data_IF_371602579592
#
_entry.id   IF_371602579592
#
_cell.length_a   1.000
_cell.length_b   1.000
_cell.length_c   1.000
_cell.angle_alpha   90.00
_cell.angle_beta   90.00
_cell.angle_gamma   90.00
#
_symmetry.space_group_name_H-M   'P 1'
#
loop_
_entity.id
_entity.type
_entity.pdbx_description
1 polymer ?
#
# COMPACT_ATOMS: atom_id res chain seq x y z
N UNK A 1 6.34 -23.82 41.04
CA UNK A 1 6.09 -24.79 39.58
C UNK A 1 5.98 -23.92 38.49
N UNK A 2 6.69 -23.96 37.60
CA UNK A 2 7.27 -23.16 36.38
C UNK A 2 6.14 -23.52 35.68
N UNK A 3 5.12 -22.65 34.75
CA UNK A 3 4.74 -23.25 33.69
C UNK A 3 5.51 -23.27 32.70
N UNK A 4 4.47 -25.08 31.92
CA UNK A 4 5.44 -24.95 30.59
C UNK A 4 5.42 -24.08 29.79
N UNK A 5 6.45 -24.05 28.72
CA UNK A 5 6.95 -22.81 27.37
C UNK A 5 5.52 -23.04 26.52
N UNK A 6 4.99 -21.93 25.78
CA UNK A 6 3.80 -22.01 25.09
C UNK A 6 4.40 -23.08 23.74
N UNK A 7 3.33 -23.66 23.02
CA UNK A 7 3.98 -25.01 22.23
C UNK A 7 4.04 -23.90 21.02
N UNK A 8 5.31 -23.91 19.85
CA UNK A 8 5.63 -23.33 19.00
C UNK A 8 4.79 -23.21 17.52
N UNK A 9 4.80 -22.17 17.43
CA UNK A 9 3.61 -21.75 16.09
C UNK A 9 3.48 -22.98 15.36
N UNK A 10 2.30 -23.24 14.00
CA UNK A 10 2.23 -24.52 13.36
C UNK A 10 3.41 -24.06 11.92
N UNK A 11 3.85 -25.15 11.28
CA UNK A 11 4.44 -24.98 10.80
C UNK A 11 3.73 -24.18 9.54
N UNK A 12 4.63 -23.22 8.67
CA UNK A 12 4.15 -22.40 7.40
C UNK A 12 3.44 -23.61 6.31
N UNK A 13 3.48 -24.51 6.42
CA UNK A 13 2.73 -25.57 5.30
C UNK A 13 1.10 -25.75 6.21
N UNK A 14 1.29 -25.66 7.66
CA UNK A 14 -0.66 -25.25 7.92
C UNK A 14 -0.99 -24.08 7.77
N UNK A 15 -0.34 -23.54 8.01
CA UNK A 15 -0.90 -22.27 7.32
C UNK A 15 -1.66 -21.98 5.74
N UNK A 16 -0.51 -22.62 4.79
CA UNK A 16 -0.83 -22.68 3.41
C UNK A 16 -2.38 -23.77 3.66
N UNK A 17 -2.30 -24.73 4.32
CA UNK A 17 -3.24 -25.89 4.35
C UNK A 17 -4.78 -25.00 5.02
N UNK A 18 -4.77 -24.02 5.53
CA UNK A 18 -5.91 -23.53 6.36
C UNK A 18 -6.33 -22.00 5.66
N UNK A 19 -5.48 -21.36 4.71
CA UNK A 19 -5.81 -20.33 4.15
C UNK A 19 -6.68 -20.60 2.63
N UNK A 20 -7.90 -20.56 2.45
CA UNK A 20 -8.55 -20.83 0.94
C UNK A 20 -7.33 -20.27 0.31
N UNK A 21 -7.04 -21.04 -0.91
CA UNK A 21 -6.48 -20.63 -2.10
C UNK A 21 -7.53 -19.86 -2.84
N UNK A 22 -7.63 -18.33 -3.25
CA UNK A 22 -8.54 -17.77 -3.46
C UNK A 22 -8.87 -18.22 -5.36
N UNK A 23 -10.21 -18.24 -5.45
CA UNK A 23 -10.05 -18.65 -7.04
C UNK A 23 -10.14 -17.32 -8.02
N UNK A 24 -9.58 -17.82 -9.39
CA UNK A 24 -9.86 -16.83 -10.02
C UNK A 24 -11.27 -15.74 -10.25
N UNK A 25 -12.02 -16.36 -10.27
CA UNK A 25 -13.43 -15.61 -9.82
C UNK A 25 -13.49 -14.68 -8.85
N UNK A 26 -13.02 -15.17 -7.61
CA UNK A 26 -12.81 -14.03 -6.76
C UNK A 26 -12.20 -13.00 -7.16
N UNK A 27 -10.79 -12.89 -8.24
CA UNK A 27 -10.56 -11.41 -8.49
C UNK A 27 -10.63 -11.02 -9.84
N UNK A 28 -12.08 -10.98 -10.30
CA UNK A 28 -12.51 -10.83 -11.38
C UNK A 28 -12.48 -9.74 -11.86
N UNK A 29 -12.07 -8.48 -10.64
CA UNK A 29 -12.06 -7.13 -11.34
C UNK A 29 -10.71 -6.97 -11.55
N UNK A 30 -9.54 -7.20 -10.77
CA UNK A 30 -8.27 -7.31 -10.94
C UNK A 30 -7.53 -7.61 -12.26
N UNK A 31 -8.29 -8.45 -12.57
CA UNK A 31 -8.04 -9.46 -14.18
C UNK A 31 -8.65 -9.30 -15.20
N UNK A 32 -9.35 -8.21 -15.29
CA UNK A 32 -10.03 -7.36 -16.15
C UNK A 32 -9.09 -6.33 -17.06
N UNK A 33 -9.17 -7.00 -18.71
CA UNK A 33 -7.74 -6.64 -19.66
C UNK A 33 -7.15 -5.06 -19.26
N UNK A 34 -8.18 -3.87 -18.93
CA UNK A 34 -8.08 -2.49 -18.56
C UNK A 34 -6.99 -2.48 -16.88
N UNK A 35 -6.79 -3.68 -16.28
CA UNK A 35 -6.65 -3.10 -14.80
C UNK A 35 -4.46 -4.42 -14.77
N UNK A 36 -4.45 -4.81 -15.92
CA UNK A 36 -3.61 -6.19 -16.05
C UNK A 36 -2.45 -5.10 -15.67
N UNK A 37 -2.11 -4.26 -16.10
CA UNK A 37 -0.75 -3.26 -16.12
C UNK A 37 -0.65 -2.54 -14.56
N UNK A 38 -1.39 -2.73 -14.17
CA UNK A 38 -1.83 -1.95 -12.53
C UNK A 38 -0.81 -2.66 -11.83
N UNK A 39 -1.00 -4.39 -12.03
CA UNK A 39 -0.78 -5.31 -11.04
C UNK A 39 0.61 -6.01 -11.50
N UNK A 40 1.22 -5.87 -10.31
CA UNK A 40 2.87 -6.41 -10.53
C UNK A 40 3.39 -7.63 -10.36
N UNK A 41 2.06 -8.58 -10.46
CA UNK A 41 2.26 -9.93 -10.60
C UNK A 41 0.52 -10.42 -10.70
N UNK A 42 0.47 -11.33 -11.65
CA UNK A 42 -0.88 -11.75 -11.49
C UNK A 42 -1.35 -13.15 -10.49
N UNK A 43 -0.08 -13.17 -9.85
CA UNK A 43 -0.36 -14.16 -8.63
C UNK A 43 -1.15 -13.55 -6.82
N UNK A 44 -0.48 -12.51 -7.16
CA UNK A 44 -0.85 -11.45 -6.36
C UNK A 44 -1.53 -10.24 -6.65
N UNK A 45 -3.01 -10.94 -6.35
CA UNK A 45 -4.17 -10.30 -6.45
C UNK A 45 -5.11 -10.01 -5.35
N UNK A 46 -5.73 -8.70 -5.13
CA UNK A 46 -6.38 -8.76 -4.17
C UNK A 46 -7.94 -9.07 -4.44
N UNK A 47 -8.57 -10.11 -3.65
CA UNK A 47 -9.94 -10.57 -4.09
C UNK A 47 -10.79 -9.25 -3.86
N UNK A 48 -12.27 -9.25 -4.73
CA UNK A 48 -13.12 -8.09 -5.13
C UNK A 48 -13.64 -8.17 -3.93
N UNK A 49 -14.11 -8.78 -2.74
CA UNK A 49 -14.88 -8.40 -1.40
C UNK A 49 -14.12 -7.08 -0.51
N UNK A 50 -12.79 -7.83 -0.88
CA UNK A 50 -11.58 -6.29 -0.09
C UNK A 50 -10.73 -5.76 -0.96
N UNK A 51 -11.14 -5.33 -2.66
CA UNK A 51 -10.72 -4.76 -3.11
C UNK A 51 -10.98 -3.13 -2.54
N UNK A 52 -9.83 -2.19 -2.56
CA UNK A 52 -10.22 -1.08 -2.71
C UNK A 52 -10.46 -0.35 -3.74
N UNK A 53 -11.11 0.88 -4.05
CA UNK A 53 -11.56 1.88 -5.21
C UNK A 53 -11.31 2.87 -4.49
N UNK A 54 -10.37 3.66 -5.44
CA UNK A 54 -10.08 5.05 -5.96
C UNK A 54 -11.57 6.09 -6.21
N UNK A 55 -11.54 6.93 -4.90
CA UNK A 55 -12.49 7.82 -4.56
C UNK A 55 -12.22 9.02 -5.60
N UNK A 56 -11.49 9.86 -5.38
CA UNK A 56 -11.05 10.96 -5.93
C UNK A 56 -10.88 10.10 -7.19
N UNK A 57 -11.33 11.17 -8.36
CA UNK A 57 -11.85 11.59 -9.47
C UNK A 57 -10.60 11.96 -10.37
N UNK A 58 -9.65 11.28 -11.27
CA UNK A 58 -9.03 11.89 -12.33
C UNK A 58 -9.31 12.04 -13.46
N UNK A 59 -10.27 12.69 -13.57
CA UNK A 59 -11.41 12.08 -15.30
C UNK A 59 -11.88 11.10 -15.52
N UNK A 60 -11.52 10.45 -16.96
CA UNK A 60 -11.87 9.00 -16.68
C UNK A 60 -10.89 7.60 -16.37
N UNK A 61 -10.52 8.26 -15.50
CA UNK A 61 -9.43 7.01 -14.86
C UNK A 61 -9.96 6.22 -14.82
N UNK A 62 -9.74 5.24 -14.58
CA UNK A 62 -9.46 3.83 -14.00
C UNK A 62 -9.71 4.19 -12.22
N UNK A 63 -11.06 3.83 -11.67
CA UNK A 63 -10.90 3.39 -9.97
C UNK A 63 -9.58 2.39 -9.57
N UNK A 64 -9.46 1.31 -10.04
CA UNK A 64 -8.87 0.09 -9.82
C UNK A 64 -7.14 0.68 -9.30
N UNK A 65 -7.03 0.02 -7.90
CA UNK A 65 -5.86 -0.19 -7.30
C UNK A 65 -5.80 -1.31 -7.08
N UNK A 66 -4.33 -1.84 -7.24
CA UNK A 66 -4.11 -3.35 -6.81
C UNK A 66 -4.10 -3.22 -4.67
N UNK A 67 -4.87 -3.08 -3.95
CA UNK A 67 -4.94 -2.84 -2.77
C UNK A 67 -6.07 -3.39 -2.30
N UNK A 68 -5.95 -4.19 -1.13
CA UNK A 68 -6.98 -4.56 -0.31
C UNK A 68 -7.17 -4.17 0.73
N UNK A 69 -8.41 -3.86 1.61
CA UNK A 69 -8.58 -3.86 3.14
C UNK A 69 -8.58 -5.28 3.74
N UNK A 70 -8.05 -4.43 5.16
CA UNK A 70 -7.96 -5.50 5.79
C UNK A 70 -8.53 -4.99 7.30
N UNK A 71 -9.05 -5.91 8.11
CA UNK A 71 -9.83 -5.72 9.30
C UNK A 71 -8.27 -6.03 10.58
N UNK A 72 -9.10 -5.27 11.48
CA UNK A 72 -8.41 -5.41 12.76
C UNK A 72 -8.84 -6.02 13.65
N UNK A 73 -8.37 -6.56 14.90
CA UNK A 73 -9.33 -7.06 15.96
C UNK A 73 -10.32 -6.16 16.43
N UNK A 74 -10.52 -4.93 16.44
CA UNK A 74 -11.14 -4.05 16.97
C UNK A 74 -12.30 -3.19 15.60
N UNK A 75 -12.20 -3.05 14.55
CA UNK A 75 -12.66 -2.27 13.34
C UNK A 75 -12.36 -3.04 12.26
N UNK A 76 -12.92 -3.52 11.60
CA UNK A 76 -12.88 -3.83 9.68
C UNK A 76 -12.76 -2.11 9.15
N UNK A 77 -11.73 -2.72 8.06
CA UNK A 77 -11.29 -1.99 6.96
C UNK A 77 -10.28 -1.13 7.82
N UNK A 78 -9.61 -1.49 8.69
CA UNK A 78 -8.67 -0.60 9.81
C UNK A 78 -7.33 -0.43 8.74
N UNK A 79 -6.70 -1.58 7.70
CA UNK A 79 -5.63 -1.41 7.27
C UNK A 79 -5.96 -1.42 5.63
N UNK A 80 -4.76 -0.99 4.84
CA UNK A 80 -4.88 -0.78 3.20
C UNK A 80 -3.27 -1.62 3.20
N UNK A 81 -3.71 -2.76 2.51
CA UNK A 81 -2.30 -3.56 2.34
C UNK A 81 -2.17 -3.67 0.39
N UNK A 82 -1.21 -3.27 0.03
CA UNK A 82 -0.70 -3.36 -1.45
C UNK A 82 0.67 -3.65 -1.28
N UNK A 83 0.54 -3.91 -2.43
CA UNK A 83 2.64 -4.14 -2.83
C UNK A 83 2.85 -2.64 -3.19
N UNK A 84 4.25 -2.17 -3.27
CA UNK A 84 4.77 -0.98 -3.52
C UNK A 84 4.57 -0.46 -4.96
N UNK A 85 4.16 0.59 -5.36
CA UNK A 85 3.94 0.92 -6.26
C UNK A 85 4.54 0.68 -7.38
N UNK A 86 4.25 0.16 -8.60
CA UNK A 86 4.93 0.34 -9.92
C UNK A 86 4.57 2.10 -10.88
N UNK A 87 5.75 2.40 -11.97
CA UNK A 87 5.49 3.64 -12.21
C UNK A 87 4.90 3.98 -12.91
N UNK A 88 3.66 3.33 -13.64
CA UNK A 88 1.93 3.67 -14.04
C UNK A 88 0.89 3.99 -12.68
N UNK A 89 1.30 4.30 -11.57
CA UNK A 89 0.62 3.19 -10.20
C UNK A 89 1.01 4.08 -9.35
N UNK A 90 1.98 5.35 -9.57
CA UNK A 90 2.61 6.10 -8.36
C UNK A 90 1.48 7.09 -7.80
N UNK A 91 0.50 8.03 -8.97
CA UNK A 91 -0.69 8.94 -8.81
C UNK A 91 -1.63 8.07 -7.77
N UNK A 92 -2.22 6.60 -8.84
CA UNK A 92 -2.92 6.10 -7.70
C UNK A 92 -2.83 5.57 -6.26
N UNK A 93 -1.37 5.66 -6.03
CA UNK A 93 -1.07 5.04 -4.43
C UNK A 93 -1.11 6.43 -4.07
N UNK A 94 -1.27 7.72 -4.14
CA UNK A 94 -1.13 8.90 -3.50
C UNK A 94 -2.87 8.80 -3.00
N UNK A 95 -3.61 9.20 -4.21
CA UNK A 95 -4.85 9.13 -4.02
C UNK A 95 -5.14 7.99 -3.34
N UNK A 96 -4.96 6.66 -2.87
CA UNK A 96 -5.66 5.23 -2.01
C UNK A 96 -5.25 5.88 -1.07
N UNK A 97 -3.80 6.80 -0.84
CA UNK A 97 -3.47 7.20 0.79
C UNK A 97 -4.73 8.48 1.39
N UNK A 98 -4.93 9.38 0.30
CA UNK A 98 -5.41 10.01 0.60
C UNK A 98 -7.09 9.77 0.65
N UNK A 99 -7.93 8.89 -0.57
CA UNK A 99 -8.98 8.72 0.10
C UNK A 99 -9.85 8.08 1.19
N UNK A 100 -8.80 6.93 1.90
CA UNK A 100 -8.61 5.88 2.55
C UNK A 100 -8.30 6.94 4.23
N UNK A 101 -8.40 7.77 4.14
CA UNK A 101 -7.53 8.72 5.08
C UNK A 101 -6.37 8.13 5.77
N UNK A 102 -5.39 7.86 5.17
CA UNK A 102 -4.34 6.93 5.37
C UNK A 102 -3.32 8.22 6.59
N UNK A 103 -3.28 8.03 7.57
CA UNK A 103 -1.88 9.29 8.16
C UNK A 103 -0.35 8.50 8.26
N UNK A 104 -0.96 7.01 8.56
CA UNK A 104 0.38 6.09 8.04
C UNK A 104 1.13 4.76 7.19
N UNK A 105 1.89 4.91 6.79
CA UNK A 105 2.09 4.20 5.62
C UNK A 105 3.75 3.64 6.50
N UNK A 106 3.30 2.05 6.04
CA UNK A 106 4.81 1.11 6.70
C UNK A 106 5.32 0.42 5.89
N UNK A 107 6.55 0.83 5.21
CA UNK A 107 6.94 -0.02 4.02
C UNK A 107 8.42 -0.85 4.78
N UNK A 108 7.59 -1.91 4.06
CA UNK A 108 8.13 -3.09 4.96
C UNK A 108 9.86 -4.09 3.78
N UNK A 109 9.90 -3.20 2.75
CA UNK A 109 10.48 -3.56 1.15
C UNK A 109 11.69 -2.45 1.45
N UNK A 110 13.08 -2.83 1.33
CA UNK A 110 14.12 -2.62 0.97
C UNK A 110 13.75 -1.41 -0.62
N UNK A 111 14.34 -0.14 -0.71
CA UNK A 111 14.46 0.34 -2.28
C UNK A 111 15.30 -0.72 -3.06
N UNK A 112 15.12 -0.93 -4.11
CA UNK A 112 16.56 -1.84 -5.39
C UNK A 112 17.51 -2.53 -4.80
N UNK A 113 16.69 -3.60 -4.23
CA UNK A 113 17.49 -4.55 -3.87
C UNK A 113 17.60 -4.66 -5.40
N UNK A 114 18.76 -5.39 -5.51
CA UNK A 114 19.62 -5.25 -6.85
C UNK A 114 19.27 -6.89 -7.27
N UNK A 115 19.00 -7.59 -6.82
CA UNK A 115 18.60 -8.94 -6.95
C UNK A 115 16.64 -9.23 -7.79
N UNK A 116 16.17 -8.07 -7.69
CA UNK A 116 14.54 -8.49 -7.75
C UNK A 116 14.78 -8.14 -9.05
N UNK A 117 13.66 -8.88 -9.92
CA UNK A 117 13.54 -8.10 -11.05
C UNK A 117 12.52 -7.91 -11.28
N UNK A 118 11.86 -6.42 -10.16
CA UNK A 118 11.10 -5.94 -9.94
C UNK A 118 11.24 -4.77 -9.08
N UNK A 119 12.83 -3.74 -8.86
CA UNK A 119 12.44 -2.92 -7.94
C UNK A 119 11.85 -1.92 -7.20
N UNK A 120 11.50 -1.86 -5.78
CA UNK A 120 10.89 -0.92 -5.52
C UNK A 120 11.29 0.77 -6.20
N UNK A 121 10.63 1.61 -7.11
CA UNK A 121 11.43 3.18 -7.65
C UNK A 121 10.84 3.76 -6.20
N UNK A 122 11.71 4.36 -5.76
CA UNK A 122 10.96 6.00 -5.30
C UNK A 122 10.19 6.51 -5.59
N UNK A 123 8.93 6.54 -4.89
CA UNK A 123 7.09 7.28 -5.12
C UNK A 123 7.20 8.59 -4.48
N UNK A 124 8.04 9.08 -3.78
CA UNK A 124 8.14 10.24 -3.22
C UNK A 124 9.03 11.22 -3.51
N UNK A 125 8.66 12.10 -3.22
CA UNK A 125 9.77 13.61 -3.59
C UNK A 125 11.12 13.65 -2.31
N UNK A 126 12.26 13.66 -2.94
CA UNK A 126 13.70 13.95 -2.09
C UNK A 126 14.43 15.46 -2.39
N UNK A 127 14.63 15.80 -1.64
CA UNK A 127 13.65 17.15 -0.67
C UNK A 127 12.63 17.63 -1.92
N UNK A 128 11.59 18.01 -1.08
CA UNK A 128 11.23 19.30 -1.72
C UNK A 128 9.47 18.85 -2.40
N UNK A 129 8.32 19.72 -2.67
CA UNK A 129 6.83 19.28 -3.33
C UNK A 129 7.33 18.50 -5.00
N UNK A 130 6.22 17.25 -4.82
CA UNK A 130 6.31 17.34 -6.16
C UNK A 130 4.66 16.50 -6.37
N UNK A 131 4.06 17.05 -7.04
CA UNK A 131 2.72 16.52 -8.17
C UNK A 131 2.59 15.54 -8.34
N UNK A 132 1.86 14.80 -8.09
CA UNK A 132 1.36 13.40 -8.99
C UNK A 132 -0.49 13.35 -9.27
N UNK A 133 -0.65 13.58 -10.38
CA UNK A 133 -1.98 13.72 -10.85
C UNK A 133 -2.56 14.91 -9.86
N UNK A 134 -4.06 14.55 -9.14
CA UNK A 134 -4.30 15.87 -8.11
C UNK A 134 -3.70 16.33 -6.99
N UNK A 135 -2.82 15.12 -6.51
CA UNK A 135 -2.10 15.16 -5.13
C UNK A 135 -0.70 16.14 -5.15
N UNK A 136 -0.67 16.65 -4.20
CA UNK A 136 0.44 17.67 -4.04
C UNK A 136 0.98 16.83 -2.40
N UNK A 137 2.46 16.44 -2.99
CA UNK A 137 3.38 15.76 -1.76
C UNK A 137 4.50 16.03 -1.69
N UNK A 138 4.70 17.26 0.12
CA UNK A 138 5.92 17.76 -0.20
C UNK A 138 6.58 17.02 1.30
N UNK A 139 7.66 16.82 1.27
CA UNK A 139 8.55 16.13 2.38
C UNK A 139 8.59 16.85 3.29
N UNK A 140 8.46 17.01 4.74
CA UNK A 140 8.74 17.99 5.61
C UNK A 140 9.93 18.10 6.37
N UNK A 141 10.10 16.28 7.08
CA UNK A 141 10.80 15.89 7.62
C UNK A 141 11.52 14.69 7.11
N UNK A 142 12.92 14.38 7.04
CA UNK A 142 13.67 12.87 7.42
C UNK A 142 14.43 12.74 8.63
N UNK A 143 13.71 12.06 9.18
CA UNK A 143 14.92 11.31 10.08
C UNK A 143 15.29 10.05 9.97
N UNK A 144 16.57 9.50 10.35
CA UNK A 144 16.84 8.09 10.20
C UNK A 144 17.50 7.68 11.61
N UNK A 145 17.39 6.40 11.72
CA UNK A 145 17.24 5.55 13.46
C UNK A 145 18.18 4.48 12.50
N UNK A 146 19.18 3.58 13.32
CA UNK A 146 19.63 2.59 12.84
C UNK A 146 19.28 1.38 11.73
N UNK A 147 17.80 1.50 12.20
CA UNK A 147 16.82 0.49 11.75
C UNK A 147 15.75 1.25 10.80
N UNK A 148 15.11 2.14 11.06
CA UNK A 148 14.10 2.95 10.44
C UNK A 148 14.44 3.84 9.92
N UNK A 149 14.16 4.67 8.70
CA UNK A 149 14.19 5.60 8.20
C UNK A 149 12.19 6.12 8.42
N UNK A 150 12.17 7.22 9.11
CA UNK A 150 10.99 8.66 9.27
C UNK A 150 10.70 9.28 8.38
N UNK A 151 9.64 9.46 7.07
CA UNK A 151 9.70 10.58 6.40
C UNK A 151 8.02 11.12 6.70
N UNK A 152 8.08 12.60 7.00
CA UNK A 152 6.72 13.26 6.96
C UNK A 152 6.42 13.54 6.00
N UNK A 153 5.20 13.94 5.41
CA UNK A 153 4.40 14.23 4.40
C UNK A 153 3.67 15.23 5.08
N UNK A 154 3.53 16.61 3.89
CA UNK A 154 2.22 17.43 3.66
C UNK A 154 1.42 16.20 2.65
N UNK A 155 0.34 16.37 2.69
CA UNK A 155 -0.59 15.60 1.34
C UNK A 155 -1.53 16.44 1.02
N UNK A 156 -1.66 17.25 0.03
CA UNK A 156 -3.07 18.10 -0.24
C UNK A 156 -3.41 17.18 -1.37
N UNK A 157 -4.83 17.69 -1.53
CA UNK A 157 -5.53 17.38 -2.63
C UNK A 157 -5.86 18.63 -3.68
N UNK A 158 -5.21 19.29 -4.68
CA UNK A 158 -5.36 20.90 -5.18
C UNK A 158 -7.10 20.62 -5.83
N UNK A 159 -7.90 19.36 -5.89
CA UNK A 159 -9.04 19.58 -6.78
C UNK A 159 -10.09 19.81 -5.24
N UNK A 160 -9.55 19.73 -4.17
CA UNK A 160 -10.34 19.80 -2.96
C UNK A 160 -9.89 20.27 -2.06
N UNK A 161 -9.86 21.51 -2.02
CA UNK A 161 -8.68 23.21 -1.17
C UNK A 161 -9.52 22.86 0.06
N UNK A 162 -10.19 22.02 0.67
CA UNK A 162 -10.61 22.06 1.99
C UNK A 162 -10.23 21.05 2.99
N UNK A 163 -9.41 20.40 2.80
CA UNK A 163 -9.08 18.87 3.38
C UNK A 163 -7.46 18.73 2.93
N UNK A 164 -6.52 19.60 4.21
CA UNK A 164 -5.25 19.26 4.07
C UNK A 164 -5.08 18.01 5.08
N UNK A 165 -4.48 16.62 4.44
CA UNK A 165 -4.01 15.51 5.41
C UNK A 165 -2.76 15.60 5.81
N UNK A 166 -2.01 15.09 7.28
CA UNK A 166 -0.63 15.38 7.61
C UNK A 166 -0.21 13.89 7.10
N UNK A 167 0.73 12.95 6.60
CA UNK A 167 0.94 11.68 6.31
C UNK A 167 2.39 11.42 6.96
N UNK A 168 2.25 10.19 8.03
CA UNK A 168 3.56 10.00 8.37
C UNK A 168 4.43 8.63 7.73
N UNK A 169 5.09 9.16 6.68
CA UNK A 169 5.56 7.30 6.32
C UNK A 169 6.71 7.20 7.49
N UNK A 170 6.83 5.27 7.50
CA UNK A 170 7.61 4.87 8.21
C UNK A 170 8.40 3.76 7.58
N UNK A 171 9.80 3.33 7.15
CA UNK A 171 10.28 3.33 6.56
C UNK A 171 11.19 1.92 7.59
N UNK A 172 10.43 0.52 7.76
CA UNK A 172 11.69 -0.39 8.58
C UNK A 172 12.31 -1.23 7.63
N UNK A 173 13.81 -1.16 8.11
CA UNK A 173 14.46 -1.73 7.31
C UNK A 173 15.08 -2.62 8.63
N UNK A 174 15.23 -4.38 8.33
CA UNK A 174 15.70 -5.12 8.40
C UNK A 174 17.12 -5.78 7.67
#
# INVERSE_FOLDING_TARGET
>A
MISPPPPPPPPPQTLNSVTPHLDVEECSISLMPRNREKNRSMDVLPPDRSLAFLVTAEGEGSNYINAALADSFLRPAAFVVTPHPLPGTTTDFWRLLYDYGCTSVVMLNQLNQSNSAWPCLQYWPEPGLQQFGPMTVELLTRTADDDVIIRLFRVQNITRVREEHIMKIKYRFN
#
